data_IF_927690392836
#
_entry.id   IF_927690392836
#
_cell.length_a   1.000
_cell.length_b   1.000
_cell.length_c   1.000
_cell.angle_alpha   90.00
_cell.angle_beta   90.00
_cell.angle_gamma   90.00
#
_symmetry.space_group_name_H-M   'P 1'
#
loop_
_entity.id
_entity.type
_entity.pdbx_description
1 polymer ?
#
# COMPACT_ATOMS: atom_id res chain seq x y z
N UNK A 1 7.03 1.53 -1.56
CA UNK A 1 7.04 1.70 -2.85
C UNK A 1 7.88 2.11 -3.53
N UNK A 2 8.10 3.27 -3.35
CA UNK A 2 9.68 4.06 -4.14
C UNK A 2 10.94 3.58 -3.31
N UNK A 3 11.03 3.17 -1.80
CA UNK A 3 12.18 2.49 -1.84
C UNK A 3 12.75 1.62 -2.19
N UNK A 4 11.66 0.50 -2.56
CA UNK A 4 11.45 -0.89 -3.17
C UNK A 4 11.92 -0.75 -4.26
N UNK A 5 11.88 0.46 -5.34
CA UNK A 5 12.03 0.77 -6.65
C UNK A 5 13.34 1.24 -6.61
N UNK A 6 13.81 2.00 -5.91
CA UNK A 6 15.02 2.60 -5.70
C UNK A 6 14.62 4.57 -6.25
N UNK A 7 13.35 5.04 -6.10
CA UNK A 7 12.88 5.89 -6.56
C UNK A 7 13.07 6.82 -5.26
N UNK A 8 13.43 7.96 -5.18
CA UNK A 8 13.33 8.91 -4.58
C UNK A 8 12.86 10.47 -4.91
N UNK A 9 11.87 11.10 -4.11
CA UNK A 9 11.44 12.25 -4.49
C UNK A 9 10.41 12.41 -5.88
N UNK A 10 8.88 12.16 -6.14
CA UNK A 10 8.25 12.56 -6.72
C UNK A 10 7.19 13.32 -5.50
N UNK A 11 6.55 14.38 -5.91
CA UNK A 11 5.65 14.68 -5.75
C UNK A 11 4.51 13.95 -5.62
N UNK A 12 3.48 14.73 -4.04
CA UNK A 12 2.26 13.72 -3.65
C UNK A 12 1.54 13.80 -5.11
N UNK A 13 1.51 14.62 -5.81
CA UNK A 13 0.65 14.81 -7.07
C UNK A 13 0.77 13.83 -7.83
N UNK A 14 -0.06 13.12 -8.17
CA UNK A 14 0.08 11.55 -9.45
C UNK A 14 1.12 10.64 -8.67
N UNK A 15 1.18 10.79 -7.12
CA UNK A 15 2.53 9.28 -7.00
C UNK A 15 1.31 7.89 -7.31
N UNK A 16 0.41 7.98 -7.11
CA UNK A 16 -0.23 6.71 -7.38
C UNK A 16 -0.08 6.21 -9.19
N UNK A 17 -0.71 7.41 -9.84
CA UNK A 17 -0.07 6.83 -11.37
C UNK A 17 1.22 6.78 -11.46
N UNK A 18 1.96 6.98 -10.87
CA UNK A 18 3.54 6.84 -11.01
C UNK A 18 3.83 4.96 -10.75
N UNK A 19 3.39 5.07 -9.32
CA UNK A 19 3.07 3.73 -8.65
C UNK A 19 3.17 2.81 -9.71
N UNK A 20 1.70 3.37 -10.11
CA UNK A 20 1.48 1.69 -11.63
C UNK A 20 1.93 1.53 -12.77
N UNK A 21 3.46 2.45 -13.08
CA UNK A 21 4.90 1.99 -13.85
C UNK A 21 6.20 1.34 -12.73
N UNK A 22 5.82 1.25 -11.58
CA UNK A 22 6.84 0.80 -10.85
C UNK A 22 7.28 -1.26 -11.19
N UNK A 23 7.82 -0.96 -11.52
CA UNK A 23 8.57 -2.53 -11.76
C UNK A 23 7.89 -3.73 -10.48
N UNK A 24 8.40 -3.24 -9.61
CA UNK A 24 7.71 -3.84 -8.24
C UNK A 24 6.67 -3.19 -7.76
N UNK A 25 5.59 -3.58 -7.96
CA UNK A 25 4.40 -3.20 -7.23
C UNK A 25 3.23 -4.02 -6.87
N UNK A 26 2.22 -3.95 -6.15
CA UNK A 26 1.09 -5.01 -6.23
C UNK A 26 0.33 -4.95 -7.17
N UNK A 27 -0.91 -5.89 -7.85
CA UNK A 27 -1.82 -5.69 -9.02
C UNK A 27 -2.67 -4.78 -8.22
N UNK A 28 -3.18 -4.07 -9.24
CA UNK A 28 -3.97 -2.91 -8.90
C UNK A 28 -4.01 -1.93 -7.70
N UNK A 29 -2.78 -1.38 -7.55
CA UNK A 29 -2.16 -1.09 -6.51
C UNK A 29 -3.13 0.68 -6.01
N UNK A 30 -3.17 1.43 -6.97
CA UNK A 30 -3.88 2.54 -7.10
C UNK A 30 -5.39 2.42 -7.41
N UNK A 31 -6.06 1.19 -7.60
CA UNK A 31 -7.68 1.10 -7.68
C UNK A 31 -7.81 0.72 -6.16
N UNK A 32 -7.02 -0.19 -5.51
CA UNK A 32 -6.98 -0.53 -4.02
C UNK A 32 -6.91 0.60 -2.80
N UNK A 33 -6.08 1.14 -3.62
CA UNK A 33 -5.94 2.48 -2.12
C UNK A 33 -7.11 3.61 -2.76
N UNK A 34 -7.40 3.39 -3.51
CA UNK A 34 -8.54 4.40 -3.88
C UNK A 34 -9.87 3.65 -3.33
N UNK A 35 -10.14 2.53 -3.40
CA UNK A 35 -11.24 1.83 -2.51
C UNK A 35 -10.97 2.04 -1.22
N UNK A 36 -9.82 1.76 -0.19
CA UNK A 36 -9.79 2.17 0.44
C UNK A 36 -9.96 3.46 1.16
N UNK A 37 -9.72 4.56 0.56
CA UNK A 37 -10.23 6.01 0.75
C UNK A 37 -11.25 6.40 0.47
N UNK A 38 -12.16 5.99 -0.26
CA UNK A 38 -13.20 5.92 -0.87
C UNK A 38 -14.55 5.71 0.16
N UNK A 39 -14.27 4.71 0.92
CA UNK A 39 -14.84 4.34 1.81
C UNK A 39 -15.58 4.91 3.38
N UNK A 40 -15.65 6.09 3.66
CA UNK A 40 -15.81 6.80 4.42
C UNK A 40 -16.84 6.79 6.02
N UNK A 41 -17.31 5.35 5.71
CA UNK A 41 -17.84 4.31 6.82
C UNK A 41 -17.80 3.71 7.72
N UNK A 42 -18.63 3.99 9.21
CA UNK A 42 -18.51 2.50 10.42
C UNK A 42 -18.97 2.04 9.95
N UNK A 43 -18.80 1.17 11.12
CA UNK A 43 -19.47 -0.56 10.97
C UNK A 43 -18.67 -1.53 10.35
N UNK A 44 -19.15 -2.28 9.25
CA UNK A 44 -18.98 -3.32 8.03
C UNK A 44 -18.33 -3.22 7.23
N UNK A 45 -18.44 -1.70 6.67
CA UNK A 45 -17.90 -0.72 5.89
C UNK A 45 -15.98 -0.65 5.95
N UNK A 46 -15.93 -0.02 7.37
CA UNK A 46 -14.53 0.05 7.78
C UNK A 46 -13.60 -1.05 8.05
N UNK A 47 -14.35 -2.26 8.44
CA UNK A 47 -14.05 -3.39 8.69
C UNK A 47 -13.23 -4.31 7.33
N UNK A 48 -13.83 -3.89 6.15
CA UNK A 48 -13.54 -4.14 4.81
C UNK A 48 -12.72 -3.08 4.12
N UNK A 49 -12.91 -1.87 4.34
CA UNK A 49 -11.45 -1.04 4.31
C UNK A 49 -10.45 -1.60 5.29
N UNK A 50 -10.35 -2.05 6.35
CA UNK A 50 -8.92 -2.74 7.23
C UNK A 50 -8.59 -3.40 6.05
N UNK A 51 -9.39 -4.59 6.29
CA UNK A 51 -9.13 -6.28 5.71
C UNK A 51 -8.27 -5.71 4.45
N UNK A 52 -8.71 -4.68 3.22
CA UNK A 52 -8.39 -4.82 1.98
C UNK A 52 -7.04 -3.55 2.29
N UNK A 53 -6.79 -3.08 3.17
CA UNK A 53 -5.25 -2.32 3.56
C UNK A 53 -4.29 -3.21 4.13
N UNK A 54 -5.06 -4.06 4.80
CA UNK A 54 -3.93 -5.73 4.92
C UNK A 54 -3.35 -6.47 4.39
N UNK A 55 -4.49 -6.79 2.94
CA UNK A 55 -3.68 -7.15 2.56
C UNK A 55 -3.06 -6.53 1.11
N UNK A 56 -3.37 -5.61 0.80
CA UNK A 56 -2.21 -4.89 0.12
C UNK A 56 -1.20 -4.36 0.99
N UNK A 57 -1.42 -4.06 2.20
CA UNK A 57 0.22 -4.37 3.10
C UNK A 57 1.12 -5.82 3.05
N UNK A 58 0.34 -6.39 2.94
CA UNK A 58 1.09 -8.10 3.16
C UNK A 58 1.43 -8.49 1.58
N UNK A 59 1.26 -7.80 0.73
CA UNK A 59 1.27 -7.54 -0.93
C UNK A 59 2.85 -7.04 -0.65
N UNK A 60 2.55 -6.23 -0.31
CA UNK A 60 3.60 -5.01 -0.26
C UNK A 60 5.14 -5.67 0.40
N UNK A 61 4.96 -6.42 1.59
CA UNK A 61 5.35 -7.26 2.13
C UNK A 61 6.17 -8.59 1.39
N UNK A 62 5.50 -8.90 0.53
CA UNK A 62 6.02 -10.21 -0.19
C UNK A 62 6.77 -9.56 -1.04
N UNK A 63 6.60 -8.47 -1.57
CA UNK A 63 7.94 -8.20 -2.45
C UNK A 63 9.38 -7.39 -2.25
N UNK A 64 8.61 -7.22 -0.72
CA UNK A 64 10.15 -6.92 0.02
C UNK A 64 11.28 -8.24 0.35
N UNK A 65 10.73 -9.46 -0.62
CA UNK A 65 11.66 -10.30 -0.50
C UNK A 65 12.58 -10.77 1.34
N UNK A 66 11.64 -10.52 2.33
CA UNK A 66 12.44 -10.74 3.39
C UNK A 66 13.17 -9.83 4.10
N UNK A 67 13.46 -8.48 3.39
CA UNK A 67 14.38 -7.12 3.85
C UNK A 67 13.29 -6.62 4.69
N UNK A 68 12.08 -6.62 5.26
CA UNK A 68 10.94 -6.05 5.79
C UNK A 68 11.24 -6.88 7.31
N UNK A 69 11.72 -6.03 7.65
CA UNK A 69 11.41 -6.36 9.41
C UNK A 69 10.33 -5.27 10.11
N UNK A 70 9.54 -6.55 11.01
CA UNK A 70 8.12 -5.98 11.25
C UNK A 70 8.98 -5.67 13.06
N UNK A 71 8.41 -4.38 13.06
CA UNK A 71 8.92 -3.57 14.44
C UNK A 71 8.27 -4.62 15.57
N UNK A 72 9.11 -4.80 16.36
CA UNK A 72 8.72 -5.48 17.73
C UNK A 72 7.98 -3.65 18.51
N UNK A 73 6.85 -3.64 18.45
CA UNK A 73 6.45 -1.85 18.99
C UNK A 73 5.29 -3.07 20.35
N UNK A 74 6.99 -3.24 21.17
CA UNK A 74 5.76 -3.70 22.54
C UNK A 74 5.58 -2.12 22.89
N UNK A 75 4.02 -1.97 23.79
CA UNK A 75 3.74 -0.69 24.30
C UNK A 75 3.95 -0.97 25.68
#
# INVERSE_FOLDING_TARGET
MYALNERYFVSDKGALHEIERFEKRPPEFSLTVAKCLSLSGGGDALAKSVRRLDELAQQVVRLCEGIYTRPDFRA
#
